data_IF_314622060368
#
_entry.id   IF_314622060368
#
_cell.length_a   1.000
_cell.length_b   1.000
_cell.length_c   1.000
_cell.angle_alpha   90.00
_cell.angle_beta   90.00
_cell.angle_gamma   90.00
#
_symmetry.space_group_name_H-M   'P 1'
#
loop_
_entity.id
_entity.type
_entity.pdbx_description
1 polymer ?
#
# COMPACT_ATOMS: atom_id res chain seq x y z
N UNK A 1 15.47 3.23 -1.76
CA UNK A 1 14.78 4.30 -1.07
C UNK A 1 15.94 4.00 0.34
N UNK A 2 16.47 4.92 0.36
CA UNK A 2 17.65 5.07 1.58
C UNK A 2 16.90 5.72 2.76
N UNK A 3 15.99 6.21 2.52
CA UNK A 3 15.68 6.55 3.96
C UNK A 3 14.74 5.57 5.02
N UNK A 4 14.29 4.65 4.13
CA UNK A 4 13.87 3.33 4.87
C UNK A 4 14.78 2.55 5.78
N UNK A 5 15.87 2.42 5.28
CA UNK A 5 17.03 1.51 5.33
C UNK A 5 16.97 1.30 7.10
N UNK A 6 17.12 2.21 7.91
CA UNK A 6 17.22 2.64 9.32
C UNK A 6 16.20 2.25 10.51
N UNK A 7 15.27 2.77 9.61
CA UNK A 7 13.56 2.29 10.47
C UNK A 7 13.47 1.06 10.54
N UNK A 8 12.10 0.82 11.00
CA UNK A 8 11.32 -0.18 11.72
C UNK A 8 10.32 -0.21 11.40
N UNK A 9 9.18 -1.41 11.84
CA UNK A 9 7.84 -1.16 11.54
C UNK A 9 7.16 -0.06 10.92
N UNK A 10 6.15 0.38 11.15
CA UNK A 10 5.05 1.13 10.33
C UNK A 10 6.33 2.74 9.58
N UNK A 11 7.07 3.14 10.29
CA UNK A 11 8.14 3.88 9.81
C UNK A 11 8.39 3.35 8.42
N UNK A 12 9.12 2.23 8.32
CA UNK A 12 10.00 1.58 7.24
C UNK A 12 8.99 1.75 6.40
N UNK A 13 7.31 0.86 6.59
CA UNK A 13 6.79 0.72 5.61
C UNK A 13 6.23 1.71 4.71
N UNK A 14 6.04 3.13 5.71
CA UNK A 14 5.57 4.71 5.14
C UNK A 14 6.62 5.35 4.46
N UNK A 15 7.70 5.00 4.82
CA UNK A 15 9.27 5.44 3.87
C UNK A 15 9.43 4.69 2.82
N UNK A 16 8.72 3.17 2.59
CA UNK A 16 8.63 2.31 1.47
C UNK A 16 7.62 2.89 0.60
N UNK A 17 6.02 3.01 1.30
CA UNK A 17 4.90 3.37 0.41
C UNK A 17 5.26 4.88 -0.44
N UNK A 18 5.98 5.61 0.54
CA UNK A 18 6.04 7.56 -0.18
C UNK A 18 7.02 7.20 -1.29
N UNK A 19 8.78 6.65 -1.33
CA UNK A 19 9.38 6.45 -2.79
C UNK A 19 8.96 5.35 -3.51
N UNK A 20 7.98 4.99 -3.44
CA UNK A 20 7.55 4.13 -4.86
C UNK A 20 6.23 4.60 -5.26
N UNK A 21 5.63 5.92 -4.71
CA UNK A 21 4.52 6.44 -5.20
C UNK A 21 5.29 7.34 -5.82
N UNK A 22 6.51 7.65 -5.50
CA UNK A 22 7.43 9.00 -6.14
C UNK A 22 7.92 8.28 -7.56
N UNK A 23 8.04 7.01 -8.02
CA UNK A 23 8.80 6.09 -8.69
C UNK A 23 7.81 5.87 -9.77
N UNK A 24 6.35 6.22 -9.99
CA UNK A 24 5.37 5.77 -10.56
C UNK A 24 5.26 6.64 -11.54
N UNK A 25 5.80 7.44 -11.52
CA UNK A 25 6.18 8.39 -12.90
C UNK A 25 6.93 7.69 -14.06
N UNK A 26 7.81 6.53 -13.68
CA UNK A 26 9.25 6.39 -14.12
C UNK A 26 8.46 4.86 -14.25
N UNK A 27 7.85 4.30 -13.75
CA UNK A 27 6.89 2.59 -14.14
C UNK A 27 5.66 2.39 -13.14
N UNK A 28 4.76 2.46 -14.19
CA UNK A 28 3.36 2.47 -13.42
C UNK A 28 2.96 1.33 -12.09
N UNK A 29 3.32 0.14 -12.90
CA UNK A 29 3.50 -1.13 -11.50
C UNK A 29 4.06 -0.51 -10.43
N UNK A 30 4.80 0.93 -9.97
CA UNK A 30 5.45 0.80 -8.62
C UNK A 30 4.19 1.36 -7.43
N UNK A 31 2.90 2.06 -8.69
CA UNK A 31 1.73 1.93 -7.70
C UNK A 31 1.20 0.91 -6.50
N UNK A 32 0.96 -0.34 -7.62
CA UNK A 32 0.32 -1.41 -6.39
C UNK A 32 1.32 -1.38 -5.10
N UNK A 33 2.87 -1.34 -5.46
CA UNK A 33 3.62 -1.16 -4.47
C UNK A 33 3.47 -0.95 -3.35
N UNK A 34 3.29 0.85 -3.66
CA UNK A 34 3.19 1.93 -2.79
C UNK A 34 1.56 1.77 -1.95
N UNK A 35 0.99 1.19 -2.53
CA UNK A 35 -0.26 0.92 -2.39
C UNK A 35 -0.33 -0.03 -1.32
N UNK A 36 0.23 -1.33 -1.55
CA UNK A 36 0.51 -2.84 -0.41
C UNK A 36 1.63 -1.85 0.91
N UNK A 37 2.44 -1.18 0.64
CA UNK A 37 3.44 -0.71 1.67
C UNK A 37 2.53 -0.02 2.91
N UNK A 38 1.50 0.82 2.08
CA UNK A 38 0.79 1.67 2.66
C UNK A 38 0.01 1.19 4.00
N UNK A 39 -0.73 -0.04 3.14
CA UNK A 39 -1.37 -0.51 3.85
C UNK A 39 -0.61 -1.57 5.24
N UNK A 40 0.67 -2.17 5.11
CA UNK A 40 1.26 -2.28 5.99
C UNK A 40 2.08 -1.42 7.13
N UNK A 41 1.96 -0.40 6.76
CA UNK A 41 1.99 0.36 7.64
C UNK A 41 1.48 1.07 8.39
N UNK A 42 -0.33 1.19 8.01
CA UNK A 42 -1.43 0.85 8.69
C UNK A 42 -1.41 -0.03 9.72
N UNK A 43 -1.13 -1.84 9.48
CA UNK A 43 -1.47 -2.52 10.04
C UNK A 43 -0.53 -2.47 11.32
N UNK A 44 1.15 -2.26 10.98
CA UNK A 44 2.11 -2.03 11.83
C UNK A 44 1.35 -0.46 13.03
N UNK A 45 1.50 -0.03 12.59
CA UNK A 45 0.86 1.28 13.38
C UNK A 45 -0.01 0.85 14.11
N UNK A 46 -1.28 -0.26 13.99
CA UNK A 46 -2.01 -0.25 14.66
C UNK A 46 -2.13 -0.33 16.07
N UNK A 47 -2.91 -0.67 17.03
CA UNK A 47 -3.05 -1.16 18.61
C UNK A 47 -2.92 -2.34 18.40
N UNK A 48 -2.97 -3.44 19.29
CA UNK A 48 -3.00 -4.85 19.20
C UNK A 48 -4.24 -5.28 18.93
N UNK A 49 -4.38 -6.36 18.10
CA UNK A 49 -5.68 -7.09 17.86
C UNK A 49 -6.78 -6.14 16.96
N UNK A 50 -6.08 -5.11 16.82
CA UNK A 50 -6.46 -4.04 15.37
C UNK A 50 -5.90 -3.98 14.18
N UNK A 51 -4.63 -4.38 13.96
CA UNK A 51 -3.83 -4.90 12.53
C UNK A 51 -4.92 -5.05 11.28
N UNK A 52 -5.15 -6.09 11.47
CA UNK A 52 -6.28 -6.75 10.30
C UNK A 52 -7.53 -5.61 10.04
N UNK A 53 -8.19 -4.91 10.90
CA UNK A 53 -8.89 -4.43 10.75
C UNK A 53 -8.45 -3.02 10.32
N UNK A 54 -7.39 -2.18 10.70
CA UNK A 54 -6.75 -0.97 10.28
C UNK A 54 -6.35 -0.73 8.73
N UNK A 55 -5.95 -2.31 8.47
CA UNK A 55 -5.22 -2.76 7.21
C UNK A 55 -6.46 -2.67 5.71
N UNK A 56 -7.63 -3.40 6.33
CA UNK A 56 -8.80 -3.19 5.82
C UNK A 56 -8.95 -1.80 5.36
N UNK A 57 -9.03 -0.81 6.52
CA UNK A 57 -9.62 0.67 6.10
C UNK A 57 -8.59 1.05 5.45
N UNK A 58 -7.27 0.67 5.48
CA UNK A 58 -6.94 1.77 4.51
C UNK A 58 -6.84 0.96 3.59
N UNK A 59 -6.96 -0.02 2.67
CA UNK A 59 -7.41 -0.52 1.76
C UNK A 59 -8.63 0.12 1.33
N UNK A 60 -9.91 0.02 1.69
CA UNK A 60 -11.23 0.72 1.36
C UNK A 60 -10.76 2.33 0.96
N UNK A 61 -10.10 3.10 1.91
CA UNK A 61 -9.53 4.65 2.09
C UNK A 61 -9.13 4.73 0.71
N UNK A 62 -7.81 3.90 0.15
CA UNK A 62 -7.09 4.32 -0.87
C UNK A 62 -7.71 4.05 -2.34
N UNK A 63 -9.30 2.57 -2.20
CA UNK A 63 -9.80 2.58 -3.30
C UNK A 63 -10.75 3.73 -3.22
N UNK A 64 -11.14 4.07 -2.00
CA UNK A 64 -12.56 5.58 -2.16
C UNK A 64 -11.67 6.92 -2.83
N UNK A 65 -10.31 6.80 -2.94
CA UNK A 65 -9.56 8.31 -3.39
C UNK A 65 -9.32 7.91 -5.37
N UNK A 66 -9.83 6.90 -5.50
CA UNK A 66 -9.61 6.60 -6.96
C UNK A 66 -10.53 7.59 -7.51
N UNK A 67 -9.90 8.05 -8.98
CA UNK A 67 -10.61 8.67 -9.84
C UNK A 67 -11.43 7.73 -10.24
N UNK A 68 -12.73 7.89 -11.13
CA UNK A 68 -13.74 6.84 -11.67
C UNK A 68 -12.67 5.96 -13.03
N UNK A 69 -12.17 7.18 -14.07
CA UNK A 69 -11.36 6.86 -15.04
C UNK A 69 -10.26 5.51 -14.88
N UNK A 70 -9.99 5.55 -13.67
CA UNK A 70 -8.65 4.31 -13.61
C UNK A 70 -9.07 3.52 -12.38
N UNK A 71 -10.18 3.50 -11.76
CA UNK A 71 -10.28 2.55 -10.61
C UNK A 71 -10.87 1.22 -10.83
N UNK A 72 -11.25 0.93 -12.36
CA UNK A 72 -11.17 -0.70 -12.81
C UNK A 72 -9.94 -0.98 -12.87
N UNK A 73 -8.75 -0.02 -13.35
CA UNK A 73 -7.81 -0.89 -13.83
C UNK A 73 -6.82 -0.90 -12.96
N UNK A 74 -6.96 -0.24 -11.42
CA UNK A 74 -6.32 -0.79 -10.31
C UNK A 74 -6.85 -1.73 -9.21
N UNK A 75 -7.80 -1.92 -9.15
CA UNK A 75 -8.63 -2.95 -8.88
C UNK A 75 -8.48 -4.72 -9.30
N UNK A 76 -8.35 -4.49 -10.87
CA UNK A 76 -7.81 -5.68 -11.33
C UNK A 76 -6.60 -6.12 -11.31
N UNK A 77 -5.61 -4.77 -11.01
CA UNK A 77 -4.21 -4.87 -10.95
C UNK A 77 -4.23 -5.73 -9.54
N UNK A 78 -4.79 -4.96 -8.81
CA UNK A 78 -4.35 -5.19 -7.31
C UNK A 78 -5.04 -6.78 -7.00
N UNK A 79 -6.49 -7.29 -7.13
CA UNK A 79 -7.13 -8.71 -7.80
C UNK A 79 -5.93 -9.52 -8.50
N UNK A 80 -5.22 -9.61 -9.29
CA UNK A 80 -4.36 -10.39 -10.17
C UNK A 80 -2.71 -9.99 -9.69
N UNK A 81 -2.55 -9.59 -8.86
CA UNK A 81 -1.42 -9.73 -8.31
C UNK A 81 -1.26 -9.13 -6.51
N UNK A 82 -2.26 -9.53 -6.05
CA UNK A 82 -2.20 -9.56 -4.50
C UNK A 82 -1.05 -10.61 -3.87
N UNK A 83 -0.85 -11.42 -4.28
CA UNK A 83 0.10 -12.71 -4.11
C UNK A 83 1.07 -12.47 -3.75
N UNK A 84 2.09 -11.90 -4.80
CA UNK A 84 2.97 -10.96 -4.56
C UNK A 84 3.14 -9.60 -3.84
N UNK A 85 1.57 -8.76 -3.36
CA UNK A 85 1.72 -8.25 -2.18
C UNK A 85 1.23 -8.80 -0.94
N UNK A 86 1.50 -9.69 -0.61
CA UNK A 86 1.17 -10.42 0.43
C UNK A 86 -0.04 -10.56 0.97
N UNK A 87 -0.92 -10.37 -0.08
CA UNK A 87 -2.59 -10.43 -0.03
C UNK A 87 -3.34 -9.50 1.06
N UNK A 88 -3.01 -8.50 0.73
CA UNK A 88 -3.13 -7.17 1.79
C UNK A 88 -4.37 -6.32 1.29
N UNK A 89 -4.61 -6.64 -0.04
CA UNK A 89 -5.65 -6.18 -0.81
C UNK A 89 -7.31 -6.55 -0.09
N UNK A 90 -7.45 -7.82 0.45
CA UNK A 90 -8.23 -8.37 0.70
C UNK A 90 -9.19 -8.44 2.23
#
# INVERSE_FOLDING_TARGET
MGAARDLRGAARHAAYAAGQAGAVAHVAAHELGAAAYAIKAARAAAPEGRSEAAGRLECQWQRDQLPGAIRELVLEDQRLRNDICWSVFD
#
